data_IF_529767183536
#
_entry.id   IF_529767183536
#
_cell.length_a   1.000
_cell.length_b   1.000
_cell.length_c   1.000
_cell.angle_alpha   90.00
_cell.angle_beta   90.00
_cell.angle_gamma   90.00
#
_symmetry.space_group_name_H-M   'P 1'
#
loop_
_entity.id
_entity.type
_entity.pdbx_description
1 polymer ?
#
# COMPACT_ATOMS: atom_id res chain seq x y z
N UNK A 1 -17.99 -3.98 0.07
CA UNK A 1 -17.86 -3.28 -0.99
C UNK A 1 -19.15 -2.80 -1.59
N UNK A 2 -19.44 -0.92 -0.29
CA UNK A 2 -20.67 -0.63 -1.62
C UNK A 2 -20.55 -0.39 -2.54
N UNK A 3 -20.60 -0.12 -3.98
CA UNK A 3 -20.29 -0.01 -5.06
C UNK A 3 -22.04 0.97 -5.16
N UNK A 4 -21.66 2.25 -6.35
CA UNK A 4 -22.69 2.76 -6.44
C UNK A 4 -22.66 3.08 -8.37
N UNK A 5 -23.69 2.66 -8.75
CA UNK A 5 -23.11 2.86 -10.83
C UNK A 5 -24.06 4.67 -10.97
N UNK A 6 -22.60 5.44 -11.19
CA UNK A 6 -22.77 6.57 -11.78
C UNK A 6 -22.86 6.85 -13.19
N UNK A 7 -23.37 6.92 -14.09
CA UNK A 7 -23.05 8.05 -15.35
C UNK A 7 -22.72 9.34 -15.03
N UNK A 8 -21.35 9.89 -14.99
CA UNK A 8 -20.38 10.99 -15.39
C UNK A 8 -21.14 11.88 -16.61
N UNK A 9 -21.60 13.44 -15.67
CA UNK A 9 -22.08 14.02 -17.34
C UNK A 9 -21.44 14.34 -18.59
N UNK A 10 -19.88 14.30 -18.28
CA UNK A 10 -19.29 14.20 -19.43
C UNK A 10 -18.97 13.06 -19.71
N UNK A 11 -19.06 11.80 -19.46
CA UNK A 11 -19.58 10.32 -20.58
C UNK A 11 -20.41 9.46 -20.11
N UNK A 12 -21.93 9.90 -20.57
CA UNK A 12 -23.00 9.74 -20.25
C UNK A 12 -23.29 8.08 -20.83
N UNK A 13 -22.07 7.50 -21.52
CA UNK A 13 -22.20 6.10 -22.15
C UNK A 13 -20.97 5.43 -21.30
N UNK A 14 -20.65 5.80 -20.76
CA UNK A 14 -18.89 5.17 -19.77
C UNK A 14 -19.86 4.64 -18.36
N UNK A 15 -19.93 3.71 -17.93
CA UNK A 15 -20.43 3.31 -16.54
C UNK A 15 -19.05 3.34 -15.22
N UNK A 16 -19.36 3.83 -14.40
CA UNK A 16 -18.32 3.82 -13.56
C UNK A 16 -18.40 3.26 -12.21
N UNK A 17 -17.28 2.71 -11.51
CA UNK A 17 -17.51 2.28 -10.21
C UNK A 17 -16.86 3.05 -9.04
N UNK A 18 -17.10 3.50 -7.99
CA UNK A 18 -16.69 4.45 -7.35
C UNK A 18 -16.39 3.56 -5.88
N UNK A 19 -14.67 3.59 -5.37
CA UNK A 19 -14.76 2.69 -4.37
C UNK A 19 -14.66 4.20 -2.91
N UNK A 20 -14.68 3.59 -1.52
CA UNK A 20 -15.15 4.29 -0.70
C UNK A 20 -13.68 5.13 -0.31
N UNK A 21 -12.80 4.86 -0.87
CA UNK A 21 -11.65 5.98 -0.78
C UNK A 21 -11.20 6.57 -2.32
N UNK A 22 -12.50 7.29 -2.48
CA UNK A 22 -12.93 8.30 -3.48
C UNK A 22 -11.99 7.26 -5.13
N UNK A 23 -11.21 6.45 -5.23
CA UNK A 23 -11.12 6.09 -6.16
C UNK A 23 -12.51 6.16 -7.45
N UNK A 24 -12.21 6.36 -8.76
CA UNK A 24 -13.00 5.52 -9.73
C UNK A 24 -12.91 4.86 -10.79
N UNK A 25 -12.94 3.89 -11.24
CA UNK A 25 -13.04 2.91 -12.07
C UNK A 25 -13.62 3.01 -13.45
N UNK A 26 -13.53 3.06 -14.32
CA UNK A 26 -14.12 3.56 -15.72
C UNK A 26 -14.32 1.63 -15.88
N UNK A 27 -15.66 1.05 -16.46
CA UNK A 27 -16.03 -0.07 -16.85
C UNK A 27 -15.84 -0.10 -18.26
N UNK A 28 -14.89 -0.54 -18.72
CA UNK A 28 -14.46 -0.66 -20.11
C UNK A 28 -15.40 -1.74 -21.37
N UNK A 29 -15.58 -2.35 -20.03
CA UNK A 29 -16.41 -3.61 -20.98
C UNK A 29 -17.70 -4.77 -19.60
N UNK A 30 -19.01 -4.92 -20.26
CA UNK A 30 -20.14 -5.38 -19.39
C UNK A 30 -19.77 -6.83 -20.18
N UNK A 31 -18.83 -7.16 -21.08
CA UNK A 31 -18.49 -8.92 -21.61
C UNK A 31 -18.42 -9.89 -20.55
N UNK A 32 -19.31 -10.77 -20.72
CA UNK A 32 -18.78 -11.78 -19.57
C UNK A 32 -17.82 -12.23 -19.25
N UNK A 33 -17.06 -12.65 -20.55
CA UNK A 33 -15.75 -13.37 -20.26
C UNK A 33 -15.14 -12.29 -19.80
N UNK A 34 -14.97 -10.83 -19.90
CA UNK A 34 -13.96 -10.05 -19.64
C UNK A 34 -14.28 -9.68 -18.21
N UNK A 35 -15.38 -9.59 -17.79
CA UNK A 35 -16.29 -10.02 -16.25
C UNK A 35 -15.30 -11.30 -15.39
N UNK A 36 -15.57 -12.21 -16.14
CA UNK A 36 -14.98 -13.01 -15.50
C UNK A 36 -13.67 -13.23 -14.95
N UNK A 37 -12.87 -12.79 -16.44
CA UNK A 37 -11.41 -12.57 -15.85
C UNK A 37 -11.06 -11.46 -15.20
N UNK A 38 -11.61 -10.60 -14.87
CA UNK A 38 -11.56 -9.49 -13.48
C UNK A 38 -11.98 -10.27 -12.57
N UNK A 39 -13.02 -11.17 -12.62
CA UNK A 39 -13.08 -11.21 -10.95
C UNK A 39 -12.31 -12.34 -10.67
N UNK A 40 -11.93 -13.16 -11.63
CA UNK A 40 -11.01 -14.31 -11.38
C UNK A 40 -9.72 -13.57 -10.52
N UNK A 41 -9.16 -12.26 -11.98
CA UNK A 41 -8.15 -11.64 -11.21
C UNK A 41 -8.10 -10.87 -10.00
N UNK A 42 -9.28 -10.21 -9.84
CA UNK A 42 -9.09 -9.12 -8.31
C UNK A 42 -8.97 -10.50 -7.04
N UNK A 43 -9.87 -11.79 -7.37
CA UNK A 43 -10.14 -12.94 -6.09
C UNK A 43 -8.33 -13.46 -5.85
N UNK A 44 -7.45 -12.93 -7.17
CA UNK A 44 -5.95 -13.68 -6.46
C UNK A 44 -5.25 -12.90 -5.91
N UNK A 45 -5.91 -11.53 -6.24
CA UNK A 45 -5.13 -10.65 -5.20
C UNK A 45 -5.35 -10.55 -3.76
N UNK A 46 -6.94 -11.01 -3.63
CA UNK A 46 -7.90 -10.99 -2.59
C UNK A 46 -7.12 -11.96 -2.10
N UNK A 47 -7.14 -13.23 -2.51
CA UNK A 47 -6.27 -14.71 -1.68
C UNK A 47 -4.88 -14.10 -1.24
N UNK A 48 -4.26 -13.35 -1.78
CA UNK A 48 -2.43 -13.16 -1.49
C UNK A 48 -2.52 -12.29 -0.42
N UNK A 49 -3.78 -11.38 -0.18
CA UNK A 49 -3.76 -10.13 0.81
C UNK A 49 -4.25 -10.51 2.18
N UNK A 50 -5.05 -12.12 1.80
CA UNK A 50 -5.47 -12.56 3.25
C UNK A 50 -4.64 -13.53 3.28
N UNK A 51 -3.96 -14.06 2.45
CA UNK A 51 -2.65 -15.21 3.24
C UNK A 51 -1.58 -14.07 3.90
N UNK A 52 -1.19 -13.10 3.32
CA UNK A 52 -0.54 -12.30 4.31
C UNK A 52 -0.97 -11.80 5.58
N UNK A 53 -2.24 -11.50 6.29
CA UNK A 53 -3.14 -11.45 6.78
C UNK A 53 -3.05 -12.43 8.31
N UNK A 54 -2.89 -13.51 7.51
CA UNK A 54 -3.28 -14.61 8.05
C UNK A 54 -1.41 -15.02 8.59
N UNK A 55 -0.48 -14.85 7.92
CA UNK A 55 0.82 -14.76 8.38
C UNK A 55 0.56 -13.85 9.41
N UNK A 56 0.62 -12.67 9.20
CA UNK A 56 1.41 -11.45 10.26
C UNK A 56 0.29 -11.48 11.56
N UNK A 57 -1.17 -12.02 11.09
CA UNK A 57 -1.71 -12.52 12.62
C UNK A 57 -1.59 -13.61 13.17
N UNK A 58 -0.43 -14.32 12.60
CA UNK A 58 0.07 -15.61 13.40
C UNK A 58 0.74 -15.47 14.73
N UNK A 59 1.78 -14.30 14.32
CA UNK A 59 2.51 -13.66 15.03
C UNK A 59 1.78 -12.84 16.07
N UNK A 60 2.01 -13.54 17.76
CA UNK A 60 1.87 -12.34 18.74
C UNK A 60 3.06 -11.95 19.60
N UNK A 61 3.10 -11.01 20.61
CA UNK A 61 4.04 -10.94 21.65
C UNK A 61 4.76 -11.56 22.40
N UNK A 62 3.74 -12.93 21.69
CA UNK A 62 4.24 -14.14 23.07
C UNK A 62 4.37 -15.09 22.35
N UNK A 63 4.11 -15.35 21.06
CA UNK A 63 4.17 -16.28 19.81
C UNK A 63 5.29 -16.29 18.56
N UNK A 64 5.90 -16.46 18.76
CA UNK A 64 7.09 -16.27 17.41
C UNK A 64 6.12 -16.32 16.12
N UNK A 65 6.52 -15.98 15.01
CA UNK A 65 5.70 -16.04 13.57
C UNK A 65 5.74 -17.35 13.02
N UNK A 66 4.91 -17.93 12.39
CA UNK A 66 5.26 -19.83 12.44
C UNK A 66 6.52 -19.59 10.67
N UNK A 67 7.15 -20.29 10.93
CA UNK A 67 8.35 -20.73 9.99
C UNK A 67 7.59 -21.05 8.39
N UNK A 68 8.41 -20.55 7.61
CA UNK A 68 7.77 -20.77 6.25
C UNK A 68 7.65 -22.10 5.75
N UNK A 69 8.58 -22.79 6.43
CA UNK A 69 8.45 -24.96 6.23
C UNK A 69 6.87 -25.11 6.81
N UNK A 70 6.54 -24.38 7.93
CA UNK A 70 5.40 -24.53 8.19
C UNK A 70 3.99 -24.77 7.40
N UNK A 71 4.44 -23.81 7.02
CA UNK A 71 2.95 -22.56 6.54
C UNK A 71 2.72 -23.46 4.69
N UNK A 72 1.75 -24.31 5.25
CA UNK A 72 1.39 -25.37 3.95
C UNK A 72 -0.53 -24.75 4.24
N UNK A 73 -1.19 -25.66 3.11
CA UNK A 73 -2.57 -25.52 3.20
C UNK A 73 -3.34 -26.04 4.17
N UNK A 74 -2.77 -26.76 5.55
CA UNK A 74 -3.75 -27.18 6.31
C UNK A 74 -3.37 -25.90 7.55
N UNK A 75 -2.16 -25.42 7.48
CA UNK A 75 -1.60 -24.23 8.53
C UNK A 75 -2.66 -23.37 7.92
N UNK A 76 -2.65 -22.85 6.45
CA UNK A 76 -3.64 -21.80 5.79
C UNK A 76 -4.74 -21.73 6.35
N UNK A 77 -5.63 -23.08 6.44
CA UNK A 77 -7.17 -23.30 6.69
C UNK A 77 -7.63 -23.07 8.32
N UNK A 78 -6.30 -23.46 9.23
CA UNK A 78 -6.39 -23.97 10.41
C UNK A 78 -6.59 -22.41 10.96
N UNK A 79 -5.58 -21.39 10.18
CA UNK A 79 -5.34 -19.87 10.54
C UNK A 79 -6.22 -19.35 10.00
N UNK A 80 -7.16 -19.57 8.94
CA UNK A 80 -8.76 -19.05 8.39
C UNK A 80 -9.47 -19.06 9.28
N UNK A 81 -9.52 -20.33 9.83
CA UNK A 81 -10.90 -20.86 11.09
C UNK A 81 -10.66 -20.26 12.64
N UNK A 82 -9.33 -19.99 12.79
CA UNK A 82 -8.70 -18.95 13.72
C UNK A 82 -9.00 -17.78 13.82
N UNK A 83 -8.47 -16.92 12.72
CA UNK A 83 -8.82 -15.31 12.62
C UNK A 83 -9.97 -14.72 11.70
N UNK A 84 -10.29 -15.53 10.89
CA UNK A 84 -11.26 -14.90 9.87
C UNK A 84 -12.46 -15.47 10.22
N UNK A 85 -12.61 -16.39 10.67
CA UNK A 85 -13.95 -16.63 10.73
C UNK A 85 -14.39 -16.11 11.79
N UNK A 86 -13.78 -15.91 12.93
CA UNK A 86 -14.78 -15.27 14.01
C UNK A 86 -15.00 -13.73 14.10
N UNK A 87 -14.04 -12.83 13.06
CA UNK A 87 -14.54 -11.40 12.59
C UNK A 87 -15.93 -11.53 11.73
N UNK A 88 -15.79 -12.85 10.96
CA UNK A 88 -17.27 -12.71 9.97
C UNK A 88 -18.56 -13.05 10.71
N UNK A 89 -18.31 -13.52 12.22
CA UNK A 89 -19.56 -14.05 13.26
C UNK A 89 -20.23 -12.17 12.89
N UNK A 90 -19.56 -10.90 12.37
CA UNK A 90 -20.53 -9.63 12.80
C UNK A 90 -20.69 -9.35 11.71
N UNK A 91 -20.56 -10.02 10.73
CA UNK A 91 -20.81 -9.90 8.84
C UNK A 91 -21.79 -10.32 8.25
N UNK A 92 -22.87 -9.75 8.31
CA UNK A 92 -24.26 -10.37 7.39
C UNK A 92 -24.94 -9.27 7.22
N UNK A 93 -24.51 -8.57 5.97
CA UNK A 93 -25.17 -7.45 5.38
C UNK A 93 -26.03 -8.56 3.97
N UNK A 94 -27.40 -8.77 4.25
CA UNK A 94 -28.13 -9.02 3.69
C UNK A 94 -29.38 -8.18 4.53
N UNK A 95 -29.27 -6.82 4.67
CA UNK A 95 -30.48 -6.28 5.22
C UNK A 95 -31.22 -6.11 3.82
N UNK A 96 -32.17 -7.30 4.04
CA UNK A 96 -33.48 -7.06 3.21
C UNK A 96 -34.93 -6.67 4.04
N UNK A 97 -35.38 -5.37 3.79
CA UNK A 97 -36.42 -4.69 4.73
C UNK A 97 -37.81 -5.41 4.34
N UNK A 98 -37.58 -6.28 3.40
CA UNK A 98 -39.19 -7.06 3.12
C UNK A 98 -38.64 -8.47 3.82
N UNK A 99 -37.52 -8.63 4.48
CA UNK A 99 -37.38 -10.12 4.88
C UNK A 99 -38.30 -10.60 6.08
N UNK A 100 -39.19 -11.60 6.15
CA UNK A 100 -39.84 -11.68 6.86
C UNK A 100 -39.08 -12.70 7.87
N UNK A 101 -39.75 -11.92 9.52
CA UNK A 101 -39.34 -11.72 10.37
C UNK A 101 -38.40 -10.64 10.71
N UNK A 102 -38.55 -9.50 10.29
CA UNK A 102 -38.32 -8.21 11.08
C UNK A 102 -39.26 -7.38 11.85
N UNK A 103 -38.74 -7.50 13.49
CA UNK A 103 -39.81 -6.88 14.13
C UNK A 103 -39.25 -5.39 14.71
N UNK A 104 -39.88 -4.34 14.27
CA UNK A 104 -38.95 -3.02 14.79
C UNK A 104 -39.00 -2.84 16.28
N UNK A 105 -38.47 -2.71 17.50
CA UNK A 105 -38.04 -2.93 18.54
C UNK A 105 -39.42 -1.01 19.09
N UNK A 106 -39.37 -0.64 19.91
CA UNK A 106 -40.32 0.78 20.35
C UNK A 106 -39.21 1.49 20.33
N UNK A 107 -38.22 2.07 19.89
CA UNK A 107 -36.87 2.52 19.77
C UNK A 107 -37.18 2.72 17.97
N UNK A 108 -37.65 2.25 17.20
CA UNK A 108 -37.49 2.42 16.00
C UNK A 108 -36.40 1.75 15.20
N UNK A 109 -35.53 0.59 15.93
CA UNK A 109 -34.36 -0.38 15.49
C UNK A 109 -34.97 -1.84 14.92
N UNK A 110 -34.38 -1.84 13.78
CA UNK A 110 -35.02 -3.40 13.00
C UNK A 110 -34.51 -4.33 13.52
N UNK A 111 -34.76 -5.68 14.26
CA UNK A 111 -34.42 -6.62 15.08
C UNK A 111 -35.36 -7.93 14.05
N UNK A 112 -34.40 -9.05 13.74
CA UNK A 112 -34.79 -10.18 12.91
C UNK A 112 -35.27 -10.97 14.82
N UNK A 113 -37.07 -11.73 14.52
CA UNK A 113 -37.35 -11.96 15.15
C UNK A 113 -36.60 -13.91 15.90
N UNK A 114 -35.87 -14.10 14.79
CA UNK A 114 -34.64 -15.29 14.94
C UNK A 114 -33.17 -14.72 15.11
N UNK A 115 -32.69 -14.61 15.85
CA UNK A 115 -30.98 -14.83 15.51
C UNK A 115 -30.21 -15.60 14.01
N UNK A 116 -29.75 -14.88 13.02
CA UNK A 116 -29.37 -15.76 12.05
C UNK A 116 -27.80 -16.16 12.87
N UNK A 117 -28.27 -17.16 13.10
CA UNK A 117 -26.68 -17.72 13.55
C UNK A 117 -26.13 -18.23 12.33
N UNK A 118 -24.81 -17.84 12.16
CA UNK A 118 -23.66 -18.00 10.79
C UNK A 118 -23.58 -19.45 10.60
N UNK A 119 -23.79 -20.02 9.49
CA UNK A 119 -23.47 -21.59 9.81
C UNK A 119 -21.92 -21.39 9.86
N UNK A 120 -21.85 -22.74 10.20
CA UNK A 120 -20.76 -23.67 10.44
C UNK A 120 -19.99 -23.16 8.90
N UNK A 121 -18.78 -22.78 9.22
CA UNK A 121 -17.93 -22.94 7.53
C UNK A 121 -17.09 -24.11 7.55
N UNK A 122 -17.33 -25.39 7.11
CA UNK A 122 -16.78 -26.59 6.84
C UNK A 122 -14.95 -26.66 6.51
N UNK A 123 -13.88 -26.84 7.13
CA UNK A 123 -12.70 -27.02 6.61
C UNK A 123 -12.42 -27.48 5.30
N UNK A 124 -12.98 -28.15 4.97
CA UNK A 124 -13.15 -27.77 3.15
C UNK A 124 -13.54 -26.94 2.03
N UNK A 125 -14.23 -26.55 2.92
CA UNK A 125 -15.07 -24.95 1.50
C UNK A 125 -14.01 -24.08 1.68
N UNK A 126 -13.08 -23.77 2.74
CA UNK A 126 -12.22 -23.02 2.61
C UNK A 126 -10.64 -23.37 2.19
N UNK A 127 -10.35 -24.79 2.05
CA UNK A 127 -9.31 -25.76 0.93
C UNK A 127 -9.97 -25.20 -0.51
N UNK A 128 -11.53 -25.56 -0.78
CA UNK A 128 -11.59 -25.24 -2.30
C UNK A 128 -11.65 -24.05 -2.42
N UNK A 129 -11.74 -22.59 -1.66
CA UNK A 129 -11.02 -21.40 -1.94
C UNK A 129 -9.29 -21.21 -2.04
N UNK A 130 -8.67 -22.16 -1.46
CA UNK A 130 -7.79 -22.33 -2.03
C UNK A 130 -6.73 -22.93 -2.70
N UNK A 131 -7.97 -23.58 -3.31
CA UNK A 131 -7.64 -24.91 -4.40
C UNK A 131 -8.07 -24.21 -5.90
N UNK A 132 -8.89 -22.97 -5.85
CA UNK A 132 -9.66 -22.35 -7.14
C UNK A 132 -8.23 -21.73 -7.47
N UNK A 133 -6.99 -20.71 -6.70
CA UNK A 133 -6.20 -20.12 -7.22
C UNK A 133 -4.58 -20.75 -6.63
N UNK A 134 -4.52 -22.16 -6.41
CA UNK A 134 -3.31 -22.49 -5.94
C UNK A 134 -2.35 -21.99 -7.32
N UNK A 135 -2.61 -22.87 -8.26
CA UNK A 135 -1.44 -22.72 -9.25
C UNK A 135 -1.58 -21.13 -9.25
N UNK A 136 -1.31 -20.40 -9.60
CA UNK A 136 -1.40 -18.82 -9.75
C UNK A 136 -0.64 -18.46 -8.25
N UNK A 137 -1.25 -18.78 -7.12
CA UNK A 137 0.09 -18.83 -5.89
C UNK A 137 1.41 -19.36 -6.09
N UNK A 138 0.91 -20.71 -6.35
CA UNK A 138 2.33 -21.29 -7.03
C UNK A 138 3.26 -20.54 -7.89
N UNK A 139 2.80 -20.30 -9.16
CA UNK A 139 2.91 -18.59 -10.07
C UNK A 139 3.68 -18.12 -9.20
N UNK A 140 3.13 -16.82 -8.52
CA UNK A 140 3.51 -15.96 -7.35
C UNK A 140 4.55 -16.09 -7.20
N UNK A 141 4.71 -17.51 -6.13
CA UNK A 141 5.76 -17.96 -5.42
C UNK A 141 6.86 -17.54 -6.14
N UNK A 142 6.83 -18.68 -7.09
CA UNK A 142 8.34 -19.07 -8.25
C UNK A 142 8.67 -17.35 -8.74
N UNK A 143 7.62 -17.20 -9.65
CA UNK A 143 8.06 -15.55 -9.96
C UNK A 143 8.56 -14.52 -9.13
N UNK A 144 8.06 -14.66 -7.93
CA UNK A 144 8.70 -13.80 -6.55
C UNK A 144 10.17 -14.49 -6.25
N UNK A 145 10.88 -15.86 -6.54
CA UNK A 145 12.07 -16.00 -5.77
C UNK A 145 13.50 -15.09 -6.29
N UNK A 146 13.13 -13.88 -7.02
CA UNK A 146 14.84 -13.36 -7.37
C UNK A 146 14.16 -12.26 -6.15
N UNK A 147 12.76 -11.80 -5.30
CA UNK A 147 13.22 -11.88 -4.12
C UNK A 147 12.76 -12.26 -2.53
N UNK A 148 14.24 -12.58 -1.86
CA UNK A 148 14.53 -13.45 -0.63
C UNK A 148 13.04 -13.21 0.12
N UNK A 149 12.11 -11.66 0.29
CA UNK A 149 11.33 -11.79 1.56
C UNK A 149 10.05 -11.38 1.07
N UNK A 150 9.75 -12.05 -0.67
CA UNK A 150 8.48 -12.04 -1.42
C UNK A 150 7.89 -13.59 -0.80
N UNK A 151 8.75 -14.73 -0.74
CA UNK A 151 8.30 -15.98 0.10
C UNK A 151 7.79 -15.98 0.81
N UNK A 152 6.68 -16.64 0.97
CA UNK A 152 5.26 -16.51 1.99
C UNK A 152 5.14 -17.86 2.29
N UNK A 153 4.87 -19.20 1.27
CA UNK A 153 4.64 -20.04 1.40
C UNK A 153 5.75 -21.09 1.12
N UNK A 154 5.65 -23.07 1.83
CA UNK A 154 6.40 -23.47 1.65
C UNK A 154 5.93 -24.41 0.19
N UNK A 155 6.99 -23.88 -0.72
CA UNK A 155 6.82 -24.18 -1.78
C UNK A 155 6.89 -25.44 -2.44
N UNK A 156 7.40 -26.44 -1.31
CA UNK A 156 7.57 -28.38 -1.93
C UNK A 156 5.98 -28.51 -1.57
N UNK A 157 5.45 -27.89 -0.14
CA UNK A 157 4.12 -28.29 -0.06
C UNK A 157 3.22 -27.91 -0.64
N UNK A 158 3.23 -26.72 -1.29
CA UNK A 158 2.30 -26.30 -2.06
C UNK A 158 1.87 -26.43 -3.71
N UNK A 159 3.58 -27.52 -3.86
CA UNK A 159 3.27 -28.15 -5.35
C UNK A 159 2.74 -29.14 -4.58
N UNK A 160 2.82 -29.79 -3.89
CA UNK A 160 2.33 -31.34 -3.67
C UNK A 160 0.93 -30.92 -3.69
N UNK A 161 0.19 -29.66 -2.90
CA UNK A 161 -1.39 -29.56 -2.79
C UNK A 161 -1.56 -28.97 -4.09
N UNK A 162 -0.97 -28.58 -5.13
CA UNK A 162 -1.38 -27.82 -6.58
C UNK A 162 -1.89 -29.74 -7.09
N UNK A 163 -0.42 -30.68 -7.30
CA UNK A 163 -0.64 -32.04 -7.44
C UNK A 163 -1.78 -32.37 -6.85
N UNK A 164 -2.56 -32.26 -5.79
CA UNK A 164 -3.80 -33.19 -5.52
C UNK A 164 -5.08 -32.65 -5.93
N UNK A 165 -4.41 -31.25 -6.26
CA UNK A 165 -5.88 -30.16 -6.53
C UNK A 165 -6.44 -30.82 -8.22
N UNK A 166 -4.89 -31.32 -9.12
CA UNK A 166 -5.17 -31.43 -10.44
C UNK A 166 -5.51 -32.96 -10.19
N UNK A 167 -5.25 -34.01 -8.97
CA UNK A 167 -6.25 -35.01 -9.62
C UNK A 167 -7.04 -35.21 -9.50
N UNK A 168 -8.16 -34.21 -8.32
CA UNK A 168 -9.68 -34.06 -7.99
C UNK A 168 -10.21 -33.32 -8.84
N UNK A 169 -9.43 -32.19 -9.61
CA UNK A 169 -9.78 -31.47 -10.75
C UNK A 169 -9.28 -31.42 -11.93
N UNK A 170 -9.08 -32.58 -13.03
CA UNK A 170 -8.82 -32.93 -14.15
C UNK A 170 -9.02 -31.87 -15.09
N UNK A 171 -8.03 -30.89 -16.13
CA UNK A 171 -8.11 -30.20 -17.14
C UNK A 171 -9.35 -30.67 -17.98
N UNK A 172 -10.03 -30.50 -18.94
CA UNK A 172 -11.16 -30.86 -19.62
C UNK A 172 -10.08 -31.48 -20.73
N UNK A 173 -9.36 -30.45 -21.02
CA UNK A 173 -8.82 -31.02 -22.53
C UNK A 173 -7.25 -32.50 -21.76
N UNK A 174 -8.75 -33.55 -22.11
CA UNK A 174 -7.49 -34.54 -21.95
C UNK A 174 -6.32 -35.07 -21.68
N UNK A 175 -5.19 -34.33 -21.86
CA UNK A 175 -4.11 -34.85 -21.63
C UNK A 175 -3.20 -34.36 -20.09
N UNK A 176 -2.86 -35.35 -19.38
CA UNK A 176 -2.19 -35.44 -17.96
C UNK A 176 -1.15 -33.84 -18.96
N UNK A 177 -1.53 -32.88 -18.24
CA UNK A 177 -0.80 -31.64 -18.72
C UNK A 177 0.04 -31.46 -17.35
N UNK A 178 1.70 -31.44 -17.13
CA UNK A 178 2.42 -31.35 -16.46
C UNK A 178 2.25 -29.80 -15.44
N UNK A 179 2.33 -29.39 -14.57
CA UNK A 179 2.22 -28.03 -13.81
C UNK A 179 3.18 -26.97 -14.60
N UNK A 180 4.33 -27.58 -15.49
CA UNK A 180 4.74 -26.19 -16.00
C UNK A 180 4.05 -25.98 -17.11
N UNK A 181 3.40 -27.01 -17.81
CA UNK A 181 2.81 -26.58 -18.82
C UNK A 181 1.45 -26.02 -18.56
N UNK A 182 0.70 -25.82 -17.32
CA UNK A 182 -0.55 -25.10 -16.97
C UNK A 182 -0.05 -23.81 -16.10
N UNK A 183 0.90 -23.84 -16.03
CA UNK A 183 1.73 -22.53 -15.70
C UNK A 183 1.51 -21.34 -16.47
N UNK A 184 2.18 -22.15 -18.15
CA UNK A 184 2.19 -20.76 -19.17
C UNK A 184 0.69 -20.31 -19.55
N UNK A 185 -0.32 -20.15 -19.05
CA UNK A 185 -1.37 -19.37 -18.89
C UNK A 185 -0.86 -17.88 -18.33
N UNK A 186 -0.18 -18.04 -17.35
CA UNK A 186 0.69 -17.37 -16.17
C UNK A 186 1.87 -15.97 -17.30
N UNK A 187 1.65 -16.66 -18.24
CA UNK A 187 2.96 -16.22 -19.29
C UNK A 187 4.42 -17.07 -19.10
N UNK A 188 4.94 -16.67 -20.59
CA UNK A 188 6.20 -17.44 -20.48
C UNK A 188 6.71 -19.01 -20.80
N UNK A 189 7.54 -19.66 -20.97
CA UNK A 189 7.37 -20.98 -21.99
C UNK A 189 7.72 -22.17 -21.09
N UNK A 190 7.41 -23.17 -21.43
CA UNK A 190 6.66 -24.48 -20.63
C UNK A 190 8.11 -25.15 -19.78
N UNK A 191 9.49 -25.08 -20.98
CA UNK A 191 10.68 -25.17 -20.06
C UNK A 191 11.16 -24.25 -19.24
N UNK A 192 10.95 -22.57 -19.31
CA UNK A 192 11.55 -21.96 -18.12
C UNK A 192 10.51 -21.94 -16.95
N UNK A 193 9.39 -22.23 -17.25
CA UNK A 193 8.40 -22.89 -15.72
C UNK A 193 8.78 -24.29 -15.23
N UNK A 194 9.83 -24.75 -15.91
CA UNK A 194 9.82 -26.61 -15.63
C UNK A 194 11.37 -26.36 -14.77
N UNK A 195 12.46 -25.30 -15.26
CA UNK A 195 13.64 -24.64 -14.87
C UNK A 195 13.46 -24.10 -13.54
N UNK A 196 12.22 -22.93 -13.68
CA UNK A 196 12.11 -22.46 -12.02
C UNK A 196 11.19 -23.49 -11.20
N UNK A 197 10.72 -24.10 -11.60
CA UNK A 197 10.35 -25.01 -10.42
C UNK A 197 11.24 -25.89 -9.82
N UNK A 198 12.15 -26.42 -10.89
CA UNK A 198 13.17 -27.22 -10.73
C UNK A 198 14.38 -26.69 -9.22
N UNK A 199 14.35 -25.60 -9.82
CA UNK A 199 15.14 -24.62 -8.83
C UNK A 199 14.24 -24.20 -7.52
N UNK A 200 12.79 -23.74 -7.50
CA UNK A 200 12.31 -23.63 -6.41
C UNK A 200 12.54 -24.89 -5.34
N UNK A 201 12.33 -26.11 -5.96
CA UNK A 201 12.09 -27.50 -5.39
C UNK A 201 13.79 -27.64 -4.67
N UNK A 202 14.54 -27.24 -5.83
CA UNK A 202 16.24 -28.03 -5.37
C UNK A 202 16.53 -27.03 -4.68
N UNK A 203 16.13 -25.77 -4.71
CA UNK A 203 17.15 -24.60 -3.27
C UNK A 203 16.46 -25.06 -2.01
N UNK A 204 17.04 -25.42 -0.77
CA UNK A 204 16.60 -25.40 0.27
C UNK A 204 15.97 -24.46 1.04
N UNK A 205 15.05 -24.14 1.82
CA UNK A 205 14.26 -22.50 2.62
C UNK A 205 15.90 -22.75 3.29
N UNK A 206 16.74 -23.46 3.61
CA UNK A 206 17.84 -23.12 4.30
C UNK A 206 18.90 -22.22 4.31
N UNK A 207 19.26 -21.36 3.20
CA UNK A 207 19.61 -20.40 2.94
C UNK A 207 18.85 -18.88 3.52
N UNK A 208 18.21 -18.70 3.42
CA UNK A 208 16.97 -17.75 3.72
C UNK A 208 16.90 -18.15 5.26
N UNK A 209 16.48 -19.07 5.35
CA UNK A 209 16.63 -19.49 7.05
C UNK A 209 17.72 -18.70 7.86
N UNK A 210 18.60 -19.32 7.26
CA UNK A 210 20.40 -19.29 7.74
C UNK A 210 20.41 -17.52 7.22
N UNK A 211 20.50 -16.73 6.21
CA UNK A 211 20.33 -15.39 6.24
C UNK A 211 19.08 -14.56 7.41
N UNK A 212 17.98 -14.97 7.92
CA UNK A 212 16.93 -14.54 8.67
C UNK A 212 17.76 -14.65 10.35
N UNK A 213 17.89 -16.15 10.36
CA UNK A 213 18.92 -15.99 11.53
C UNK A 213 20.13 -15.14 11.60
N UNK A 214 20.94 -15.08 10.54
CA UNK A 214 22.35 -14.61 10.57
C UNK A 214 21.40 -12.81 11.17
N UNK A 215 20.56 -12.17 10.35
CA UNK A 215 20.20 -10.70 10.83
C UNK A 215 19.34 -10.96 12.21
N UNK A 216 19.06 -11.88 12.95
CA UNK A 216 18.39 -11.99 14.37
C UNK A 216 19.27 -12.12 14.92
N UNK A 217 21.03 -12.56 14.97
CA UNK A 217 21.74 -13.01 15.56
C UNK A 217 22.66 -11.54 15.56
N UNK A 218 22.69 -10.90 14.35
CA UNK A 218 23.17 -9.60 14.46
C UNK A 218 22.22 -8.21 14.95
N UNK A 219 21.41 -8.44 15.40
CA UNK A 219 20.25 -7.91 16.04
C UNK A 219 20.89 -7.82 17.61
N UNK A 220 20.95 -9.07 18.17
CA UNK A 220 20.94 -9.35 19.35
C UNK A 220 22.65 -9.31 19.88
N UNK A 221 23.24 -8.82 19.26
CA UNK A 221 24.46 -8.22 19.46
C UNK A 221 24.74 -6.95 19.92
N UNK A 222 24.68 -6.94 21.29
CA UNK A 222 24.83 -5.67 21.98
C UNK A 222 26.12 -4.78 21.42
N UNK A 223 25.19 -3.40 20.45
CA UNK A 223 26.26 -2.92 20.20
C UNK A 223 27.49 -2.33 21.01
N UNK A 224 28.46 -2.91 20.30
CA UNK A 224 30.05 -2.97 20.82
C UNK A 224 30.72 -1.24 20.37
N UNK A 225 30.41 -0.55 21.35
CA UNK A 225 30.89 1.15 21.19
C UNK A 225 32.51 1.21 20.41
N UNK A 226 32.74 0.89 19.08
CA UNK A 226 33.71 1.12 18.65
C UNK A 226 34.00 2.57 19.11
N UNK A 227 35.67 1.91 19.68
CA UNK A 227 36.87 3.06 20.25
C UNK A 227 37.61 2.90 19.09
N UNK A 228 38.40 4.24 18.97
CA UNK A 228 39.22 4.43 17.97
C UNK A 228 39.29 4.47 16.46
N UNK A 229 38.98 5.49 16.00
CA UNK A 229 39.58 5.56 14.19
C UNK A 229 40.66 4.96 13.29
N UNK A 230 40.79 4.64 12.48
CA UNK A 230 41.74 4.75 11.17
C UNK A 230 41.53 5.60 10.44
N UNK A 231 42.89 5.83 9.15
CA UNK A 231 42.78 7.16 8.90
C UNK A 231 42.29 7.51 7.33
N UNK A 232 42.11 8.43 7.08
CA UNK A 232 41.58 9.38 6.07
C UNK A 232 41.93 8.63 4.53
N UNK A 233 40.70 8.27 3.65
CA UNK A 233 41.29 7.51 2.29
C UNK A 233 41.10 8.64 1.66
N UNK A 234 41.57 8.93 0.79
CA UNK A 234 41.78 10.15 -0.23
C UNK A 234 40.50 10.05 -1.48
N UNK A 235 40.01 10.77 -1.66
CA UNK A 235 38.81 10.92 -2.96
C UNK A 235 39.42 10.66 -4.33
N UNK A 236 38.94 9.65 -5.07
CA UNK A 236 39.50 9.41 -6.19
C UNK A 236 38.58 10.70 -7.18
N UNK A 237 38.85 11.09 -8.53
CA UNK A 237 38.30 12.31 -9.41
C UNK A 237 37.34 11.18 -10.12
N UNK A 238 36.00 11.62 -10.13
CA UNK A 238 34.57 10.79 -10.90
C UNK A 238 34.54 11.77 -11.99
N UNK A 239 34.58 11.08 -13.27
CA UNK A 239 34.82 11.08 -14.88
C UNK A 239 33.16 11.58 -14.82
N UNK A 240 32.78 12.37 -15.89
CA UNK A 240 31.56 12.28 -16.13
C UNK A 240 31.27 11.81 -17.24
N UNK A 241 29.83 11.00 -17.27
CA UNK A 241 29.52 9.91 -18.19
C UNK A 241 28.93 11.09 -19.11
N UNK A 242 28.94 11.10 -20.09
CA UNK A 242 27.59 11.90 -21.28
C UNK A 242 26.47 10.86 -21.56
N UNK A 243 25.88 10.97 -21.17
CA UNK A 243 24.25 10.09 -21.70
C UNK A 243 23.55 11.38 -22.32
N UNK A 244 23.95 10.74 -24.04
CA UNK A 244 23.02 11.12 -25.04
C UNK A 244 22.02 10.19 -25.28
N UNK A 245 20.47 10.87 -24.86
CA UNK A 245 19.09 10.06 -25.05
C UNK A 245 19.04 10.71 -26.43
N UNK A 246 18.28 9.69 -27.39
CA UNK A 246 18.17 9.96 -28.96
C UNK A 246 16.52 10.93 -28.76
N UNK A 247 17.01 11.93 -29.64
CA UNK A 247 15.68 13.02 -29.85
C UNK A 247 14.88 11.92 -30.73
N UNK A 248 13.52 11.92 -30.31
CA UNK A 248 12.39 11.51 -31.28
C UNK A 248 11.75 12.46 -31.92
N UNK A 249 11.64 12.65 -33.31
CA UNK A 249 10.91 13.78 -34.56
C UNK A 249 9.39 13.50 -33.64
N UNK A 250 8.97 14.85 -33.54
CA UNK A 250 7.90 15.03 -33.41
C UNK A 250 6.78 14.81 -35.03
N UNK A 251 6.35 14.00 -34.69
CA UNK A 251 5.02 13.35 -35.81
C UNK A 251 3.94 15.03 -35.90
N UNK A 252 4.10 15.60 -36.70
CA UNK A 252 3.29 16.38 -37.02
C UNK A 252 1.86 15.76 -37.71
N UNK A 253 0.79 15.82 -36.97
CA UNK A 253 -0.92 15.37 -36.80
C UNK A 253 -1.39 16.28 -38.08
N UNK A 254 -1.84 15.62 -38.96
CA UNK A 254 -2.36 16.46 -40.44
C UNK A 254 -4.00 16.03 -39.87
N UNK A 255 -4.35 17.50 -39.58
CA UNK A 255 -6.15 17.37 -39.52
C UNK A 255 -6.67 17.64 -40.95
N UNK A 256 -8.18 17.38 -41.09
CA UNK A 256 -8.11 17.29 -42.23
C UNK A 256 -9.33 18.97 -42.04
N UNK A 257 -9.44 19.27 -43.96
CA UNK A 257 -9.93 20.45 -43.84
C UNK A 257 -11.14 21.22 -43.41
N UNK A 258 -11.61 20.08 -42.66
CA UNK A 258 -13.29 20.85 -42.18
C UNK A 258 -13.89 21.34 -41.23
N UNK A 259 -12.24 22.61 -40.56
CA UNK A 259 -12.63 22.81 -39.10
C UNK A 259 -12.23 24.29 -39.32
N UNK A 260 -12.73 24.74 -40.26
CA UNK A 260 -12.09 26.20 -40.72
C UNK A 260 -13.57 27.68 -40.40
N UNK A 261 -13.80 27.29 -38.91
CA UNK A 261 -14.85 27.97 -38.55
C UNK A 261 -14.20 29.10 -37.76
N UNK A 262 -14.71 30.66 -38.30
CA UNK A 262 -13.18 31.73 -37.65
C UNK A 262 -13.60 32.13 -36.04
N UNK A 263 -12.72 32.04 -35.71
CA UNK A 263 -12.17 32.06 -33.98
C UNK A 263 -13.05 33.12 -33.46
N UNK A 264 -13.62 33.03 -33.10
CA UNK A 264 -14.09 34.57 -32.05
C UNK A 264 -12.44 35.31 -31.53
N UNK A 265 -12.83 36.49 -31.59
CA UNK A 265 -11.21 37.09 -30.58
C UNK A 265 -11.47 36.60 -29.06
N UNK A 266 -9.91 36.20 -29.01
CA UNK A 266 -9.48 35.92 -27.78
C UNK A 266 -9.80 37.18 -26.51
N UNK A 267 -10.65 36.69 -25.80
CA UNK A 267 -10.50 36.68 -24.51
C UNK A 267 -9.48 36.78 -24.09
N UNK A 268 -9.08 38.38 -23.23
CA UNK A 268 -7.80 38.31 -22.56
C UNK A 268 -7.24 36.85 -21.38
N UNK A 269 -6.63 36.28 -21.75
CA UNK A 269 -6.53 35.29 -20.79
C UNK A 269 -5.75 36.02 -19.59
N UNK A 270 -5.95 36.19 -17.99
CA UNK A 270 -4.85 36.50 -17.44
C UNK A 270 -4.29 35.13 -16.77
N UNK A 271 -2.74 35.59 -17.59
CA UNK A 271 -1.65 34.28 -17.65
C UNK A 271 -1.56 34.08 -15.48
N UNK A 272 -1.89 34.59 -14.53
CA UNK A 272 -1.55 34.06 -13.41
C UNK A 272 -2.61 33.34 -12.54
N UNK A 273 -3.49 32.91 -13.73
CA UNK A 273 -4.31 31.74 -13.19
C UNK A 273 -3.99 30.25 -13.42
N UNK A 274 -3.12 30.19 -14.08
CA UNK A 274 -2.49 29.33 -15.25
C UNK A 274 -1.34 28.53 -14.27
N UNK A 275 -0.49 29.48 -13.60
CA UNK A 275 0.59 29.12 -12.85
C UNK A 275 0.31 28.23 -11.30
N UNK A 276 -1.18 29.25 -11.15
CA UNK A 276 -1.16 28.49 -9.54
C UNK A 276 -1.92 26.55 -9.41
N UNK A 277 -2.44 26.54 -10.86
CA UNK A 277 -3.40 25.32 -11.17
C UNK A 277 -2.05 23.72 -11.73
N UNK A 278 -1.25 24.31 -12.23
CA UNK A 278 0.08 24.03 -12.12
C UNK A 278 0.74 23.25 -10.79
N UNK A 279 0.44 24.41 -9.61
CA UNK A 279 1.02 24.18 -8.55
C UNK A 279 0.39 23.37 -7.51
N UNK A 280 -1.11 23.32 -7.37
CA UNK A 280 -2.26 22.74 -7.21
C UNK A 280 -1.93 21.05 -7.65
N UNK A 281 -1.87 20.80 -8.88
CA UNK A 281 -1.60 19.47 -9.17
C UNK A 281 -0.57 18.81 -8.60
N UNK A 282 0.62 19.65 -8.30
CA UNK A 282 1.47 18.93 -7.33
C UNK A 282 1.36 18.62 -5.98
N UNK A 283 0.23 19.39 -4.97
CA UNK A 283 0.32 18.42 -4.14
C UNK A 283 -0.35 17.44 -4.18
N UNK A 284 -0.14 16.63 -3.53
CA UNK A 284 -0.38 14.98 -3.05
C UNK A 284 -1.66 14.88 -2.64
N UNK A 285 -2.52 13.96 -3.19
CA UNK A 285 -4.29 13.92 -2.84
C UNK A 285 -4.12 14.03 -0.72
N UNK A 286 -3.28 13.18 -0.24
CA UNK A 286 -3.65 13.11 1.00
C UNK A 286 -3.37 14.21 1.78
N UNK A 287 -2.53 15.22 1.35
CA UNK A 287 -2.42 16.37 1.75
C UNK A 287 -3.86 17.13 1.57
N UNK A 288 -4.19 16.81 0.78
CA UNK A 288 -5.59 17.54 1.33
C UNK A 288 -7.15 17.11 1.53
N UNK A 289 -6.68 15.77 1.87
CA UNK A 289 -7.79 15.16 3.01
C UNK A 289 -7.10 15.19 4.33
N UNK A 290 -8.55 15.70 5.12
CA UNK A 290 -7.99 16.07 6.64
C UNK A 290 -7.58 14.32 7.58
N UNK A 291 -6.57 14.00 8.44
CA UNK A 291 -5.82 12.92 8.59
C UNK A 291 -6.65 12.85 9.43
N UNK A 292 -7.18 11.21 9.41
CA UNK A 292 -8.04 10.25 10.30
C UNK A 292 -7.54 9.48 10.93
N UNK A 293 -7.63 9.42 12.37
CA UNK A 293 -6.61 8.53 13.06
C UNK A 293 -7.18 7.38 12.95
N UNK A 294 -6.41 5.67 12.77
CA UNK A 294 -6.82 4.88 13.11
C UNK A 294 -7.23 3.73 14.05
N UNK A 295 -7.89 2.98 14.12
CA UNK A 295 -7.88 2.38 15.42
C UNK A 295 -7.05 1.93 16.20
N UNK A 296 -7.04 2.20 17.57
CA UNK A 296 -5.21 2.25 18.31
C UNK A 296 -4.77 4.04 17.83
N UNK A 297 -5.17 4.93 17.97
CA UNK A 297 -4.59 5.98 18.07
C UNK A 297 -3.73 6.24 17.37
N UNK A 298 -2.99 5.39 16.26
CA UNK A 298 -2.22 5.25 14.84
C UNK A 298 -2.55 6.25 13.98
N UNK A 299 -1.56 6.98 13.52
CA UNK A 299 -1.28 7.14 11.81
C UNK A 299 -0.40 7.06 11.41
N UNK A 300 -0.57 6.75 10.16
CA UNK A 300 0.18 6.52 9.19
C UNK A 300 0.25 7.49 7.94
N UNK A 301 1.37 8.09 7.80
CA UNK A 301 1.30 8.53 6.60
C UNK A 301 1.18 8.32 5.27
N UNK A 302 0.47 8.25 4.18
CA UNK A 302 0.02 7.55 2.72
C UNK A 302 0.98 7.95 2.24
N UNK A 303 1.81 9.53 2.53
CA UNK A 303 3.08 9.60 1.51
C UNK A 303 4.02 8.66 1.69
N UNK A 304 4.35 8.40 2.94
CA UNK A 304 5.71 7.90 3.15
C UNK A 304 5.58 6.68 3.95
N UNK A 305 6.10 5.30 3.82
CA UNK A 305 5.75 4.12 3.81
C UNK A 305 6.62 4.50 5.60
N UNK A 306 7.22 5.00 5.94
CA UNK A 306 7.73 5.17 7.41
C UNK A 306 7.44 6.32 8.00
N UNK A 307 6.78 7.02 7.95
CA UNK A 307 6.83 7.67 9.36
C UNK A 307 5.20 7.30 9.54
N UNK A 308 5.02 7.49 11.23
CA UNK A 308 4.01 7.12 12.13
C UNK A 308 3.74 7.84 12.90
N UNK A 309 2.73 8.03 13.38
CA UNK A 309 2.63 9.08 14.37
C UNK A 309 1.51 8.24 15.29
N UNK A 310 2.18 7.56 16.40
CA UNK A 310 1.29 7.06 17.53
C UNK A 310 1.35 7.96 18.65
N UNK A 311 -0.29 8.44 19.27
CA UNK A 311 -0.38 9.42 20.05
C UNK A 311 -0.23 9.09 21.73
N UNK A 312 0.08 7.77 21.53
CA UNK A 312 0.46 7.07 22.89
C UNK A 312 1.87 7.01 23.24
N UNK A 313 2.65 6.70 22.13
CA UNK A 313 4.30 6.94 22.28
C UNK A 313 4.47 8.04 21.40
N UNK A 314 4.44 9.00 21.55
CA UNK A 314 4.91 10.22 21.02
C UNK A 314 6.47 10.77 21.30
N UNK A 315 7.49 10.63 20.52
CA UNK A 315 8.95 11.25 20.82
C UNK A 315 8.91 12.30 21.21
N UNK A 316 9.43 12.63 21.86
CA UNK A 316 9.69 14.34 22.59
C UNK A 316 10.28 15.29 21.67
N UNK A 317 11.32 14.96 20.88
CA UNK A 317 11.43 15.99 19.48
C UNK A 317 10.66 16.00 18.64
N UNK A 318 8.97 15.51 18.72
CA UNK A 318 8.32 15.34 18.05
C UNK A 318 7.63 16.56 18.45
N UNK A 319 7.28 16.61 19.80
CA UNK A 319 6.54 17.50 20.47
C UNK A 319 7.76 19.03 20.69
N UNK A 320 8.90 18.78 20.61
CA UNK A 320 9.04 20.17 20.56
C UNK A 320 9.24 21.14 19.58
N UNK A 321 8.40 20.44 18.11
CA UNK A 321 8.65 20.54 17.22
C UNK A 321 6.93 21.11 16.98
N UNK A 322 6.37 21.34 18.21
CA UNK A 322 4.47 22.05 17.70
C UNK A 322 5.01 23.11 19.13
N UNK A 323 3.88 24.06 18.75
CA UNK A 323 3.50 25.12 19.82
C UNK A 323 2.90 24.13 21.36
N UNK A 324 3.88 24.88 22.16
CA UNK A 324 3.70 24.36 23.79
C UNK A 324 2.81 24.22 24.20
N UNK A 325 1.52 24.67 23.67
CA UNK A 325 0.22 24.36 24.66
C UNK A 325 -0.59 23.23 23.97
N UNK A 326 -0.01 22.80 22.61
CA UNK A 326 -0.74 21.23 21.45
C UNK A 326 0.67 20.38 22.53
N UNK A 327 1.28 20.64 22.86
CA UNK A 327 2.64 19.89 23.00
C UNK A 327 1.87 18.87 24.68
N UNK A 328 1.37 20.16 25.71
CA UNK A 328 1.44 20.16 26.63
C UNK A 328 -0.42 19.22 27.02
N UNK A 329 -0.97 19.39 25.88
CA UNK A 329 -1.90 18.42 25.65
C UNK A 329 -1.81 17.03 24.98
N UNK A 330 -1.01 16.79 24.25
CA UNK A 330 -0.84 15.71 23.30
C UNK A 330 0.28 14.92 24.70
N UNK A 331 0.98 15.17 26.06
CA UNK A 331 1.72 14.96 26.58
C UNK A 331 0.52 14.51 28.20
N UNK A 332 -0.65 14.83 28.03
CA UNK A 332 -1.71 14.61 29.05
C UNK A 332 -2.70 13.29 28.78
N UNK A 333 -2.39 13.37 27.53
CA UNK A 333 -3.36 12.15 26.64
C UNK A 333 -2.14 10.70 27.00
N UNK A 334 -1.15 10.78 27.33
CA UNK A 334 0.11 9.33 27.43
C UNK A 334 -0.09 8.99 28.99
N UNK A 335 -1.15 10.04 30.14
CA UNK A 335 -0.85 9.72 31.61
C UNK A 335 -2.71 9.07 31.09
N UNK A 336 -3.29 9.07 30.66
CA UNK A 336 -5.27 8.44 30.55
C UNK A 336 -5.33 7.92 29.43
N UNK A 337 -4.52 6.52 29.18
CA UNK A 337 -4.73 6.20 27.46
C UNK A 337 -5.84 5.72 27.81
N UNK A 338 -7.43 5.24 28.66
CA UNK A 338 -8.28 4.45 27.94
C UNK A 338 -9.69 5.95 27.67
N UNK A 339 -9.71 6.77 27.72
CA UNK A 339 -10.93 7.52 27.29
C UNK A 339 -10.41 8.93 26.62
N UNK A 340 -9.20 9.14 25.54
CA UNK A 340 -9.00 9.97 25.09
C UNK A 340 -8.72 10.51 23.53
N UNK A 341 -9.30 9.78 22.48
CA UNK A 341 -8.92 10.33 21.18
C UNK A 341 -9.92 11.35 20.74
N UNK A 342 -10.91 11.64 21.29
CA UNK A 342 -11.98 12.36 20.82
C UNK A 342 -12.40 14.02 21.70
N UNK A 343 -11.53 14.34 22.14
CA UNK A 343 -11.35 15.52 22.53
C UNK A 343 -10.84 16.89 21.09
N UNK A 344 -11.85 17.43 20.95
CA UNK A 344 -11.50 18.88 19.96
C UNK A 344 -9.88 19.18 20.15
N UNK A 345 -9.18 19.21 21.33
CA UNK A 345 -8.25 20.10 21.46
C UNK A 345 -6.88 18.88 21.01
N UNK A 346 -7.15 17.73 21.69
CA UNK A 346 -6.45 16.37 21.07
C UNK A 346 -6.48 16.52 19.26
N UNK A 347 -7.51 16.39 18.49
CA UNK A 347 -7.87 16.17 16.99
C UNK A 347 -6.63 17.51 16.74
N UNK A 348 -6.74 18.93 17.35
CA UNK A 348 -6.51 20.39 16.64
C UNK A 348 -4.70 19.87 16.57
N UNK A 349 -4.13 19.59 17.90
CA UNK A 349 -2.96 19.05 18.60
C UNK A 349 -2.19 18.16 17.42
N UNK A 350 -2.88 16.91 17.60
CA UNK A 350 -2.87 16.08 16.52
C UNK A 350 -2.58 16.46 15.12
N UNK A 351 -3.37 17.62 14.05
CA UNK A 351 -3.41 18.10 13.01
C UNK A 351 -2.12 18.51 12.65
N UNK A 352 -1.59 19.35 14.36
CA UNK A 352 0.01 20.41 13.90
C UNK A 352 1.04 19.20 13.51
N UNK A 353 1.13 18.33 14.50
CA UNK A 353 1.65 16.91 14.08
C UNK A 353 2.03 16.52 12.82
N UNK A 354 0.51 16.26 12.17
CA UNK A 354 0.61 15.78 10.53
C UNK A 354 1.04 16.98 9.70
N UNK A 355 0.58 18.41 9.91
CA UNK A 355 0.56 19.52 9.09
C UNK A 355 2.43 19.44 9.01
N UNK A 356 3.39 19.68 10.15
CA UNK A 356 4.21 19.63 10.48
C UNK A 356 5.01 18.45 9.26
N UNK A 357 4.78 17.52 9.45
CA UNK A 357 5.22 16.20 8.41
C UNK A 357 4.75 16.39 7.26
N UNK A 358 3.67 16.85 6.74
CA UNK A 358 3.21 17.70 5.59
C UNK A 358 4.27 18.88 4.65
N UNK A 359 4.32 19.60 5.63
CA UNK A 359 5.47 20.53 4.92
C UNK A 359 6.80 19.53 4.55
N UNK A 360 7.42 18.75 4.86
CA UNK A 360 8.28 18.03 4.81
C UNK A 360 8.12 17.58 3.02
N UNK A 361 6.63 17.06 3.26
CA UNK A 361 6.50 16.31 1.76
C UNK A 361 6.53 17.40 0.55
N UNK A 362 5.81 18.65 1.17
CA UNK A 362 5.49 19.94 0.70
C UNK A 362 6.76 20.54 -0.19
N UNK A 363 7.31 20.79 1.09
CA UNK A 363 9.39 21.33 0.78
C UNK A 363 10.13 20.61 -0.74
N UNK A 364 9.84 19.04 -0.10
CA UNK A 364 10.66 17.94 -1.14
C UNK A 364 10.04 18.85 -2.78
N UNK A 365 8.88 19.15 -2.96
CA UNK A 365 8.01 19.41 -4.05
C UNK A 365 8.12 20.48 -4.87
N UNK A 366 8.87 21.68 -4.23
CA UNK A 366 8.83 23.02 -4.39
C UNK A 366 7.31 23.87 -4.16
N UNK A 367 6.50 22.84 -3.30
CA UNK A 367 5.14 23.73 -3.08
C UNK A 367 4.61 24.02 -1.56
N UNK A 368 4.37 25.66 -1.43
CA UNK A 368 4.16 25.87 -0.42
C UNK A 368 2.84 26.19 0.08
N UNK A 369 1.83 25.92 0.84
CA UNK A 369 0.51 26.80 1.29
C UNK A 369 0.77 27.36 1.87
N UNK A 370 0.09 28.79 1.39
CA UNK A 370 0.33 29.68 2.80
C UNK A 370 -1.40 30.11 2.95
N UNK A 371 -1.55 30.22 4.20
CA UNK A 371 -2.92 30.95 4.76
C UNK A 371 -2.92 32.15 5.54
N UNK A 372 -3.18 33.24 4.64
CA UNK A 372 -3.29 34.80 4.36
C UNK A 372 -4.76 35.10 5.02
N UNK A 373 -5.20 35.34 6.04
CA UNK A 373 -6.30 36.22 6.24
C UNK A 373 -7.45 35.24 6.19
N UNK A 374 -7.19 33.91 6.27
CA UNK A 374 -8.09 33.02 5.75
C UNK A 374 -8.30 32.15 4.29
N UNK A 375 -7.42 33.17 3.26
CA UNK A 375 -7.15 32.91 1.96
C UNK A 375 -6.10 31.51 1.34
N UNK A 376 -6.29 30.80 1.12
CA UNK A 376 -5.25 29.64 1.53
C UNK A 376 -4.53 29.61 -0.26
N UNK A 377 -3.68 30.34 0.06
CA UNK A 377 -3.05 30.54 -1.78
C UNK A 377 -1.85 29.13 -2.00
N UNK A 378 -1.48 28.63 -2.59
CA UNK A 378 -0.53 27.93 -3.08
C UNK A 378 0.67 28.52 -3.86
N UNK A 379 1.52 28.79 -3.34
CA UNK A 379 3.12 29.46 -3.81
C UNK A 379 4.15 28.47 -4.14
N UNK A 380 4.95 28.61 -4.84
CA UNK A 380 6.05 27.88 -5.37
C UNK A 380 7.20 28.11 -3.50
N UNK A 381 7.68 27.18 -3.37
CA UNK A 381 8.57 26.78 -2.29
C UNK A 381 9.57 28.12 -2.41
N UNK A 382 9.99 28.81 -1.70
CA UNK A 382 11.15 29.75 -1.46
C UNK A 382 12.11 29.04 -1.74
N UNK A 383 13.10 29.10 -3.23
CA UNK A 383 13.95 29.01 -3.37
C UNK A 383 14.78 29.67 -2.53
N UNK A 384 15.78 28.81 -1.43
CA UNK A 384 16.33 28.99 -0.45
C UNK A 384 17.72 29.07 -1.09
N UNK A 385 18.07 30.61 -1.60
CA UNK A 385 19.31 31.09 -2.56
C UNK A 385 20.24 30.02 -1.02
N UNK A 386 20.69 29.78 -1.40
CA UNK A 386 21.95 28.83 -0.87
C UNK A 386 22.70 30.02 -0.51
N UNK A 387 22.94 30.77 0.02
CA UNK A 387 23.39 31.58 0.74
C UNK A 387 24.97 30.83 1.07
N UNK A 388 25.56 29.97 0.36
CA UNK A 388 26.79 29.63 0.49
C UNK A 388 27.70 30.99 0.45
N UNK A 389 27.64 31.19 1.91
CA UNK A 389 28.53 32.06 3.11
C UNK A 389 30.32 31.04 2.29
N UNK A 390 30.90 31.74 1.18
CA UNK A 390 32.08 31.31 1.11
C UNK A 390 32.56 31.78 2.07
N UNK A 391 33.22 30.63 3.46
CA UNK A 391 33.98 31.39 4.32
C UNK A 391 35.27 30.91 3.88
N UNK A 392 35.65 31.88 3.35
CA UNK A 392 36.86 32.35 2.34
C UNK A 392 38.12 32.34 3.88
N UNK A 393 38.55 30.99 4.52
CA UNK A 393 39.74 31.15 5.30
C UNK A 393 40.43 32.36 4.85
N UNK A 394 40.46 33.51 5.50
CA UNK A 394 41.29 34.45 5.40
C UNK A 394 42.55 34.10 6.46
N UNK A 395 43.52 33.05 6.39
CA UNK A 395 44.71 32.91 6.67
C UNK A 395 45.92 33.76 6.20
N UNK A 396 45.39 34.81 6.42
CA UNK A 396 46.36 36.48 6.60
C UNK A 396 47.94 35.76 7.48
N UNK A 397 49.13 35.22 7.49
CA UNK A 397 50.31 35.12 7.94
C UNK A 397 50.29 36.41 8.53
N UNK A 398 50.33 36.72 9.84
CA UNK A 398 51.62 37.38 10.50
C UNK A 398 52.88 36.63 10.93
N UNK A 399 54.31 37.25 10.36
CA UNK A 399 55.22 37.08 10.80
C UNK A 399 55.92 38.10 10.51
N UNK A 400 57.06 38.46 11.28
CA UNK A 400 57.92 40.05 11.46
C UNK A 400 57.83 41.44 11.25
N UNK A 401 57.54 41.66 12.61
CA UNK A 401 58.71 42.67 13.35
C UNK A 401 58.61 42.27 15.00
#
# INVERSE_FOLDING_TARGET
MSAAYKTVEDEPDSLFLFAADKRSFRIGSLDVKTFSLSRDFIERYTIRRMIHELIDGSGSSKTPRTPITKRNIEWLVKQYIRQIVPKDKNIRYIYNPWSAGIVTNDQGAQTLTKPRHSRPVHKAEIRKIFAKHCEWILADQIAALRSPNARYLDIPQWYKFVQECRVVNPPAVGGRSDIASSLTRFGGKREDWQKRIDNALATPLHWQQERELQKASRKALPRVTPSAQPPLHQPRPIQPLTRHSPVVPSSKFQYDSDFSEASTPPLSDSESEVADQRLLEKIPWYCRVPPELESHHLWRCPGCRVYQIDLLHLDDDELEEIPEQFAKTLRSIRSKADDVPKSDEVLVAFGHLVHQHYERHLRELGVQIVDEDGDVSVRKWPEERTRRKSRRLNTRSASAA
#
